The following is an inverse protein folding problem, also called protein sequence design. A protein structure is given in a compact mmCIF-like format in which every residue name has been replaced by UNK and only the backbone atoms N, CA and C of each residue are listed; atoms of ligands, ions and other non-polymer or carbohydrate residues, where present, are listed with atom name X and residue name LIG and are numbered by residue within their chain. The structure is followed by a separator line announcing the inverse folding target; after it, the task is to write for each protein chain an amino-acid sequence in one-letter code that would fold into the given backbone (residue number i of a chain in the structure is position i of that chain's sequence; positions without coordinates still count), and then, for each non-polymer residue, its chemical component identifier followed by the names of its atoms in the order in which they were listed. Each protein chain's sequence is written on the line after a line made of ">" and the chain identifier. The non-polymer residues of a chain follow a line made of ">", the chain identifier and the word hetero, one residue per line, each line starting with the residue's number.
data_IF_989128985300
#
_entry.id   IF_989128985300
#
_cell.length_a   1.000
_cell.length_b   1.000
_cell.length_c   1.000
_cell.angle_alpha   90.00
_cell.angle_beta   90.00
_cell.angle_gamma   90.00
#
_symmetry.space_group_name_H-M   'P 1'
#
loop_
_entity.id
_entity.type
_entity.pdbx_description
1 polymer ?
#
# COMPACT_ATOMS: atom_id res chain seq x y z
N UNK A 1 45.29 -32.77 -37.58
CA UNK A 1 45.24 -31.62 -36.34
C UNK A 1 43.21 -31.75 -36.51
N UNK A 2 43.31 -32.16 -35.08
CA UNK A 2 42.01 -32.04 -34.86
C UNK A 2 40.77 -31.05 -34.93
N UNK A 3 39.68 -30.97 -35.73
CA UNK A 3 38.77 -29.67 -35.43
C UNK A 3 37.73 -29.88 -34.42
N UNK A 4 38.12 -30.55 -33.50
CA UNK A 4 37.49 -30.52 -32.30
C UNK A 4 36.70 -29.71 -31.46
N UNK A 5 37.49 -28.32 -31.52
CA UNK A 5 36.91 -27.20 -30.77
C UNK A 5 36.52 -26.39 -31.64
N UNK A 6 36.50 -25.78 -32.43
CA UNK A 6 35.83 -24.85 -33.42
C UNK A 6 34.32 -24.57 -33.62
N UNK A 7 33.39 -25.92 -33.39
CA UNK A 7 31.89 -25.84 -32.74
C UNK A 7 31.64 -25.72 -31.76
N UNK A 8 33.05 -25.70 -30.58
CA UNK A 8 32.62 -25.80 -29.14
C UNK A 8 32.65 -24.36 -28.61
N UNK A 9 33.53 -23.60 -29.51
CA UNK A 9 33.36 -22.59 -28.69
C UNK A 9 32.68 -21.58 -29.02
N UNK A 10 31.51 -21.47 -30.28
CA UNK A 10 30.53 -20.65 -30.45
C UNK A 10 29.42 -21.38 -29.80
N UNK A 11 29.24 -22.47 -28.93
CA UNK A 11 28.47 -22.75 -27.85
C UNK A 11 28.69 -21.95 -26.61
N UNK A 12 29.86 -22.32 -25.98
CA UNK A 12 30.37 -21.85 -25.38
C UNK A 12 30.24 -20.04 -24.79
N UNK A 13 30.55 -19.60 -26.32
CA UNK A 13 30.60 -17.61 -25.91
C UNK A 13 28.99 -17.55 -26.25
N UNK A 14 28.40 -18.45 -26.68
CA UNK A 14 26.35 -18.04 -26.58
C UNK A 14 26.40 -18.41 -25.04
N UNK A 15 26.50 -19.63 -24.60
CA UNK A 15 26.06 -19.65 -23.25
C UNK A 15 26.76 -18.81 -22.24
N UNK A 16 27.89 -17.84 -22.32
CA UNK A 16 28.36 -17.01 -21.62
C UNK A 16 27.34 -15.56 -22.20
N UNK A 17 26.87 -15.60 -22.95
CA UNK A 17 26.48 -14.11 -23.46
C UNK A 17 24.43 -14.36 -23.16
N UNK A 18 24.05 -15.55 -23.15
CA UNK A 18 22.89 -15.96 -22.31
C UNK A 18 22.68 -15.37 -20.92
N UNK A 19 23.97 -16.46 -20.56
CA UNK A 19 24.06 -15.98 -18.82
C UNK A 19 24.50 -14.36 -18.59
N UNK A 20 24.86 -13.29 -18.82
CA UNK A 20 25.38 -12.21 -18.98
C UNK A 20 23.66 -11.68 -19.07
N UNK A 21 22.50 -12.17 -20.10
CA UNK A 21 21.65 -11.08 -20.26
C UNK A 21 20.43 -12.22 -19.34
N UNK A 22 20.62 -13.04 -19.07
CA UNK A 22 19.62 -13.68 -17.41
C UNK A 22 20.13 -13.00 -16.50
N UNK A 23 21.00 -12.49 -15.83
CA UNK A 23 22.03 -11.77 -14.94
C UNK A 23 21.55 -10.71 -14.91
N UNK A 24 21.41 -10.00 -16.04
CA UNK A 24 21.09 -8.48 -16.42
C UNK A 24 19.49 -8.32 -15.84
N UNK A 25 19.06 -9.05 -16.53
CA UNK A 25 17.09 -9.21 -16.25
C UNK A 25 17.16 -9.39 -14.98
N UNK A 26 18.00 -10.72 -14.13
CA UNK A 26 17.21 -10.89 -12.58
C UNK A 26 17.63 -9.57 -12.16
N UNK A 27 18.64 -8.95 -12.31
CA UNK A 27 19.08 -7.65 -11.39
C UNK A 27 18.06 -6.84 -11.44
N UNK A 28 17.45 -6.19 -12.67
CA UNK A 28 16.66 -4.99 -13.02
C UNK A 28 15.31 -5.12 -12.27
N UNK A 29 14.62 -6.94 -12.67
CA UNK A 29 13.71 -7.54 -12.06
C UNK A 29 13.85 -7.01 -10.12
N UNK A 30 14.71 -7.84 -9.89
CA UNK A 30 14.93 -7.79 -8.43
C UNK A 30 15.15 -6.06 -8.36
N UNK A 31 15.34 -5.05 -8.58
CA UNK A 31 15.33 -3.71 -8.38
C UNK A 31 14.17 -2.93 -8.12
N UNK A 32 13.23 -3.56 -9.35
CA UNK A 32 11.70 -2.99 -9.73
C UNK A 32 10.88 -3.69 -8.62
N UNK A 33 11.09 -5.06 -8.07
CA UNK A 33 10.30 -5.90 -6.92
C UNK A 33 10.53 -4.64 -5.75
N UNK A 34 11.73 -4.84 -5.40
CA UNK A 34 12.08 -3.77 -4.38
C UNK A 34 11.34 -2.30 -4.27
N UNK A 35 11.28 -2.03 -5.43
CA UNK A 35 10.44 -0.31 -5.64
C UNK A 35 9.43 -0.46 -5.78
N UNK A 36 8.85 -1.57 -5.95
CA UNK A 36 7.36 -1.88 -5.78
C UNK A 36 7.05 -2.32 -4.58
N UNK A 37 7.49 -3.37 -3.63
CA UNK A 37 7.22 -3.19 -2.62
C UNK A 37 7.00 -2.63 -1.51
N UNK A 38 8.84 -1.72 -1.50
CA UNK A 38 8.57 -0.35 -0.56
C UNK A 38 7.90 0.85 -0.87
N UNK A 39 7.38 1.05 -2.12
CA UNK A 39 6.28 2.01 -2.28
C UNK A 39 4.73 1.54 -1.86
N UNK A 40 4.59 0.33 -2.06
CA UNK A 40 3.04 -0.24 -1.98
C UNK A 40 2.94 -0.78 -0.58
N UNK A 41 4.06 -0.58 0.28
CA UNK A 41 4.01 -0.68 1.71
C UNK A 41 3.77 0.22 2.71
N UNK A 42 4.49 1.60 1.73
CA UNK A 42 4.57 2.76 2.49
C UNK A 42 2.58 3.54 1.92
N UNK A 43 2.43 3.48 0.62
CA UNK A 43 1.00 3.58 0.22
C UNK A 43 -0.19 2.73 1.20
N UNK A 44 0.13 1.87 1.48
CA UNK A 44 -0.75 0.81 1.63
C UNK A 44 -0.68 1.51 3.39
N UNK A 45 0.40 1.53 4.16
CA UNK A 45 0.41 1.69 5.72
C UNK A 45 -0.28 3.83 5.64
N UNK A 46 -0.03 4.25 4.86
CA UNK A 46 -0.72 5.92 4.75
C UNK A 46 -2.16 6.07 4.97
N UNK A 47 -1.90 7.02 6.35
CA UNK A 47 -3.41 6.99 6.63
C UNK A 47 -4.77 7.44 5.37
N UNK A 48 -5.76 7.12 5.93
CA UNK A 48 -6.70 7.82 4.71
C UNK A 48 -7.66 8.63 5.62
N UNK A 49 -7.77 9.18 7.12
CA UNK A 49 -8.32 9.39 8.03
C UNK A 49 -9.67 8.26 8.76
N UNK A 50 -10.00 8.30 9.75
CA UNK A 50 -11.15 7.64 10.54
C UNK A 50 -12.13 8.80 10.63
N UNK A 51 -13.60 9.27 10.09
CA UNK A 51 -14.69 9.88 10.44
C UNK A 51 -14.78 9.51 11.86
N UNK A 52 -15.27 8.59 12.55
CA UNK A 52 -15.42 7.83 13.42
C UNK A 52 -14.72 8.05 14.93
N UNK A 53 -13.24 8.41 14.78
CA UNK A 53 -12.55 8.87 15.94
C UNK A 53 -12.05 10.45 16.02
N UNK A 54 -13.06 11.09 15.28
CA UNK A 54 -12.29 12.23 14.81
C UNK A 54 -13.43 12.82 16.19
N UNK A 55 -13.15 14.27 16.83
CA UNK A 55 -13.68 14.63 18.16
C UNK A 55 -14.72 15.13 18.02
N UNK A 56 -15.43 15.63 17.28
CA UNK A 56 -16.62 16.27 16.37
C UNK A 56 -17.63 15.47 15.87
N UNK A 57 -17.39 14.51 16.26
CA UNK A 57 -18.08 12.75 15.57
C UNK A 57 -18.09 11.74 17.12
N UNK A 58 -17.40 12.73 18.09
CA UNK A 58 -17.09 11.73 19.33
C UNK A 58 -18.97 11.46 19.56
N UNK A 59 -20.15 12.05 19.67
CA UNK A 59 -21.58 12.03 20.36
C UNK A 59 -22.06 11.03 18.98
N UNK A 60 -22.07 11.29 17.74
CA UNK A 60 -22.63 10.28 16.71
C UNK A 60 -21.93 8.67 16.79
N UNK A 61 -20.79 8.90 16.69
CA UNK A 61 -19.91 7.26 17.28
C UNK A 61 -20.26 7.08 18.32
N UNK A 62 -20.67 7.17 19.36
CA UNK A 62 -20.88 6.88 20.64
C UNK A 62 -22.62 6.05 20.70
N UNK A 63 -23.02 7.07 19.74
CA UNK A 63 -24.57 6.91 19.44
C UNK A 63 -24.67 5.97 18.71
N UNK A 64 -24.24 5.30 17.41
CA UNK A 64 -24.52 4.57 16.58
C UNK A 64 -23.78 3.09 17.16
N UNK A 65 -22.54 2.95 17.48
CA UNK A 65 -22.43 2.18 18.97
C UNK A 65 -23.22 1.84 19.46
N UNK A 66 -24.07 2.25 20.05
CA UNK A 66 -24.97 2.02 21.46
C UNK A 66 -26.34 1.34 20.69
N UNK A 67 -26.55 1.87 19.57
CA UNK A 67 -27.27 1.47 18.43
C UNK A 67 -27.22 0.00 18.33
N UNK A 68 -25.91 -0.20 17.77
CA UNK A 68 -25.38 -1.34 17.37
C UNK A 68 -25.08 -2.56 18.64
N UNK A 69 -24.57 -2.35 19.58
CA UNK A 69 -24.73 -3.19 20.81
C UNK A 69 -25.81 -3.70 21.24
N UNK A 70 -27.21 -2.20 21.00
CA UNK A 70 -28.40 -2.87 21.44
C UNK A 70 -29.09 -4.12 20.42
N UNK A 71 -28.69 -3.95 19.07
CA UNK A 71 -29.14 -4.92 18.26
C UNK A 71 -28.16 -6.03 18.11
N UNK A 72 -27.24 -6.60 18.99
CA UNK A 72 -26.27 -7.03 18.94
C UNK A 72 -26.70 -7.94 20.30
N UNK A 73 -27.27 -7.23 21.35
CA UNK A 73 -28.02 -7.90 22.65
C UNK A 73 -29.27 -8.69 22.37
N UNK A 74 -30.03 -7.98 21.13
CA UNK A 74 -31.73 -8.18 20.79
C UNK A 74 -31.21 -9.74 19.87
N UNK A 75 -29.82 -9.95 19.17
CA UNK A 75 -29.94 -11.36 18.81
C UNK A 75 -29.10 -12.13 20.02
N UNK A 76 -28.42 -11.91 21.12
CA UNK A 76 -28.02 -12.57 21.85
C UNK A 76 -29.31 -13.86 22.44
N UNK A 77 -30.48 -13.44 22.68
CA UNK A 77 -31.71 -14.06 22.95
C UNK A 77 -32.47 -15.03 21.98
N UNK A 78 -32.39 -15.99 21.89
CA UNK A 78 -33.18 -17.07 21.12
C UNK A 78 -34.66 -16.72 20.73
N UNK A 79 -35.28 -16.11 21.38
CA UNK A 79 -36.41 -15.66 21.49
C UNK A 79 -36.41 -14.54 20.64
N UNK A 80 -35.58 -13.43 20.10
CA UNK A 80 -35.78 -13.15 19.49
C UNK A 80 -35.39 -13.01 17.79
N UNK A 81 -34.77 -14.69 17.68
CA UNK A 81 -34.38 -15.11 16.44
C UNK A 81 -35.56 -15.84 15.76
N UNK A 82 -35.90 -15.52 14.47
CA UNK A 82 -36.27 -16.67 13.46
C UNK A 82 -35.52 -17.98 13.77
N UNK A 83 -36.42 -18.88 13.14
CA UNK A 83 -36.08 -20.47 13.19
C UNK A 83 -34.78 -20.53 11.85
N UNK A 84 -34.29 -19.74 11.06
CA UNK A 84 -33.19 -19.71 10.77
C UNK A 84 -31.97 -18.68 11.23
N UNK A 85 -32.16 -18.08 12.35
CA UNK A 85 -31.09 -17.65 13.28
C UNK A 85 -30.88 -15.93 13.06
N UNK A 86 -31.67 -15.60 12.20
CA UNK A 86 -32.11 -13.77 11.90
C UNK A 86 -33.07 -13.55 13.03
N UNK A 87 -32.36 -12.31 13.34
CA UNK A 87 -33.34 -11.28 14.05
C UNK A 87 -34.78 -11.34 12.91
N UNK A 88 -36.03 -11.35 14.35
CA UNK A 88 -37.53 -10.92 13.54
C UNK A 88 -37.96 -9.72 13.41
N UNK A 89 -38.42 -9.69 12.34
CA UNK A 89 -39.03 -8.34 11.66
C UNK A 89 -39.26 -7.03 12.69
N UNK A 90 -38.86 -6.16 12.83
CA UNK A 90 -39.57 -4.78 13.54
C UNK A 90 -38.42 -5.09 14.50
N UNK A 91 -37.84 -6.08 14.75
CA UNK A 91 -36.62 -5.79 16.52
C UNK A 91 -35.75 -4.92 16.04
N UNK A 92 -35.00 -4.97 15.37
CA UNK A 92 -33.88 -4.26 15.02
C UNK A 92 -33.82 -2.70 15.46
N UNK A 93 -33.59 -2.10 15.78
CA UNK A 93 -33.17 -0.51 16.03
C UNK A 93 -32.97 -0.14 15.08
N UNK A 94 -33.44 0.61 13.87
CA UNK A 94 -32.71 1.33 12.90
C UNK A 94 -32.54 2.71 12.77
N UNK A 95 -31.53 3.39 13.63
CA UNK A 95 -31.19 4.63 14.20
C UNK A 95 -29.66 4.90 14.38
N UNK A 96 -29.86 6.00 13.95
CA UNK A 96 -28.04 6.61 13.78
C UNK A 96 -28.13 8.01 14.01
N UNK A 97 -26.77 8.67 14.08
CA UNK A 97 -26.47 9.81 13.79
C UNK A 97 -24.97 9.55 12.78
N UNK A 98 -25.70 11.23 11.66
CA UNK A 98 -25.01 11.29 10.75
C UNK A 98 -22.91 11.75 11.47
N UNK A 99 -22.22 10.97 11.06
CA UNK A 99 -20.45 11.30 11.04
C UNK A 99 -19.90 12.20 9.81
N UNK A 100 -19.73 13.32 10.59
CA UNK A 100 -19.48 14.37 9.38
C UNK A 100 -17.79 14.15 9.15
N UNK A 101 -17.24 14.83 8.17
CA UNK A 101 -15.53 15.31 8.36
C UNK A 101 -15.25 16.68 8.17
N UNK A 102 -14.18 17.17 9.36
CA UNK A 102 -14.03 18.15 9.00
C UNK A 102 -13.96 18.85 7.86
N UNK A 103 -14.00 19.96 7.92
CA UNK A 103 -13.98 21.22 6.77
C UNK A 103 -12.69 20.86 5.93
N UNK A 104 -13.02 20.73 4.24
CA UNK A 104 -11.56 21.12 3.75
C UNK A 104 -10.85 19.32 3.73
N UNK A 105 -11.35 18.30 4.81
CA UNK A 105 -11.13 17.15 4.86
C UNK A 105 -11.31 16.08 3.51
N UNK A 106 -10.14 15.42 3.10
CA UNK A 106 -10.23 14.57 1.87
C UNK A 106 -9.84 13.15 1.85
N UNK A 107 -10.83 12.85 2.72
CA UNK A 107 -9.91 11.14 2.94
C UNK A 107 -9.31 10.58 2.06
N UNK A 108 -8.03 10.01 2.11
CA UNK A 108 -7.55 9.62 0.68
C UNK A 108 -6.22 10.12 0.02
N UNK A 109 -6.55 11.44 -0.16
CA UNK A 109 -5.11 12.00 -0.98
C UNK A 109 -4.08 12.11 -0.34
N UNK A 110 -3.66 11.87 0.87
CA UNK A 110 -2.55 11.78 1.40
C UNK A 110 -1.75 10.74 0.59
N UNK A 111 -3.08 9.07 0.69
CA UNK A 111 -2.15 8.07 0.55
C UNK A 111 -2.07 8.46 -1.22
N UNK A 112 -3.03 8.79 -2.08
CA UNK A 112 -2.85 9.41 -3.49
C UNK A 112 -1.42 10.24 -3.63
N UNK A 113 -1.20 10.93 -2.54
CA UNK A 113 0.25 11.64 -3.41
C UNK A 113 1.23 10.94 -3.34
N UNK A 114 1.74 9.77 -2.98
CA UNK A 114 3.33 9.04 -3.44
C UNK A 114 2.78 8.87 -4.77
N UNK A 115 3.84 9.55 -5.19
CA UNK A 115 4.59 9.21 -6.60
C UNK A 115 5.55 9.04 -6.86
N UNK A 116 5.98 8.05 -7.92
CA UNK A 116 7.62 7.77 -8.42
C UNK A 116 8.43 8.50 -9.10
N UNK A 117 9.50 9.02 -9.08
CA UNK A 117 10.04 9.84 -10.08
C UNK A 117 11.59 9.28 -10.65
N UNK A 118 11.89 8.99 -11.85
CA UNK A 118 13.15 8.63 -11.71
C UNK A 118 14.25 9.58 -12.10
N UNK A 119 15.62 9.36 -11.60
CA UNK A 119 16.36 10.69 -11.85
C UNK A 119 16.22 12.04 -11.56
N UNK A 120 14.66 12.34 -10.92
CA UNK A 120 14.40 13.61 -11.04
C UNK A 120 13.61 13.97 -9.34
N UNK A 121 13.59 14.88 -8.86
CA UNK A 121 13.28 15.17 -7.37
C UNK A 121 12.14 15.96 -8.11
N UNK A 122 10.54 15.86 -8.13
CA UNK A 122 9.63 16.53 -7.86
C UNK A 122 9.14 17.16 -6.94
N UNK A 123 8.83 18.48 -7.50
CA UNK A 123 7.95 19.35 -6.21
C UNK A 123 6.59 18.97 -6.39
N UNK A 124 5.89 18.57 -6.70
CA UNK A 124 4.05 18.48 -6.99
C UNK A 124 3.60 17.84 -5.73
N UNK A 125 2.26 18.27 -5.78
CA UNK A 125 1.03 17.74 -5.00
C UNK A 125 -0.05 17.78 -5.90
N UNK A 126 -0.72 16.63 -5.50
CA UNK A 126 -2.02 16.38 -6.05
C UNK A 126 -3.59 16.42 -5.20
N UNK A 127 -4.35 16.83 -6.40
CA UNK A 127 -5.77 16.70 -5.37
C UNK A 127 -6.56 15.67 -5.68
N UNK A 128 -6.13 14.54 -6.34
CA UNK A 128 -6.75 13.39 -6.27
C UNK A 128 -6.96 12.33 -5.12
N UNK A 129 -7.76 11.33 -5.23
CA UNK A 129 -8.30 10.85 -3.69
C UNK A 129 -8.51 9.22 -3.87
N UNK A 130 -7.40 8.48 -3.49
CA UNK A 130 -7.41 6.69 -3.70
C UNK A 130 -7.21 6.13 -2.13
N UNK A 131 -8.55 6.12 -1.62
CA UNK A 131 -8.62 5.42 -0.07
C UNK A 131 -8.32 4.21 -0.38
N UNK A 132 -8.36 3.58 -1.26
CA UNK A 132 -7.97 1.76 -1.06
C UNK A 132 -6.19 1.86 -1.55
N UNK A 133 -5.91 2.76 -2.41
CA UNK A 133 -4.26 3.34 -2.89
C UNK A 133 -4.36 2.21 -3.75
N UNK A 134 -5.18 2.00 -4.15
CA UNK A 134 -5.15 0.62 -5.74
C UNK A 134 -4.81 1.29 -7.29
N UNK A 135 -5.33 2.84 -7.11
CA UNK A 135 -5.03 3.99 -8.30
C UNK A 135 -3.07 4.63 -8.06
N UNK A 136 -2.99 4.48 -7.25
CA UNK A 136 -1.57 4.97 -6.87
C UNK A 136 -0.80 3.74 -6.72
N UNK A 137 -0.97 2.42 -6.69
CA UNK A 137 0.03 1.69 -6.37
C UNK A 137 -0.08 0.77 -8.13
N UNK A 138 -0.81 1.23 -8.69
CA UNK A 138 -1.02 0.73 -10.23
C UNK A 138 0.10 1.54 -10.62
N UNK A 139 -0.12 3.21 -10.72
CA UNK A 139 0.43 4.03 -11.22
C UNK A 139 2.20 4.24 -10.79
N UNK A 140 2.46 3.49 -9.50
CA UNK A 140 3.76 3.32 -9.40
C UNK A 140 4.30 2.32 -10.02
N UNK A 141 3.62 1.08 -9.97
CA UNK A 141 3.96 -0.43 -10.78
C UNK A 141 4.22 0.44 -12.00
N UNK A 142 3.47 1.04 -12.85
CA UNK A 142 3.49 1.43 -14.02
C UNK A 142 4.94 2.61 -14.31
N UNK A 143 5.34 2.65 -13.22
CA UNK A 143 6.88 4.07 -13.45
C UNK A 143 8.17 3.10 -13.14
N UNK A 144 7.84 1.89 -12.05
CA UNK A 144 8.99 1.16 -12.13
C UNK A 144 9.15 0.42 -13.87
N UNK A 145 7.94 0.17 -14.31
CA UNK A 145 8.35 -1.06 -15.15
C UNK A 145 9.91 -0.32 -16.04
N UNK A 146 10.00 1.06 -16.59
CA UNK A 146 11.22 1.81 -17.62
C UNK A 146 12.23 2.32 -16.42
N UNK A 147 12.10 1.32 -15.04
CA UNK A 147 13.38 1.64 -14.65
C UNK A 147 14.61 0.59 -14.37
N UNK A 148 16.16 0.85 -14.90
CA UNK A 148 16.85 -0.01 -14.77
C UNK A 148 18.21 0.23 -13.28
N UNK A 149 18.75 -0.64 -13.73
CA UNK A 149 20.28 -0.93 -12.80
C UNK A 149 21.06 0.35 -13.04
N UNK A 150 21.15 1.55 -12.27
CA UNK A 150 21.82 2.36 -12.15
C UNK A 150 21.69 3.79 -12.15
N UNK A 151 20.17 3.65 -12.18
CA UNK A 151 18.81 4.60 -11.98
C UNK A 151 18.82 4.89 -10.67
N UNK A 152 18.03 6.24 -10.27
CA UNK A 152 18.08 6.89 -8.77
C UNK A 152 16.15 6.65 -8.92
N UNK A 153 15.47 5.99 -8.17
CA UNK A 153 14.11 5.92 -7.80
C UNK A 153 13.72 6.87 -6.75
N UNK A 154 13.32 8.12 -6.82
CA UNK A 154 12.45 9.09 -5.70
C UNK A 154 11.01 8.29 -5.41
N UNK A 155 10.63 8.11 -4.11
CA UNK A 155 9.48 7.96 -3.74
C UNK A 155 8.41 9.21 -2.91
N UNK A 156 7.69 10.13 -3.39
CA UNK A 156 7.91 11.51 -2.87
C UNK A 156 5.94 11.29 -2.46
N UNK A 157 6.34 12.61 -1.62
CA UNK A 157 5.06 12.93 -1.08
C UNK A 157 5.21 14.44 -0.43
N UNK A 158 4.61 15.69 -0.93
CA UNK A 158 4.91 16.66 -0.61
C UNK A 158 4.22 17.63 -0.35
N UNK A 159 2.79 16.65 0.21
CA UNK A 159 2.20 16.99 1.32
C UNK A 159 2.18 18.05 2.82
N UNK A 160 2.16 19.10 3.01
CA UNK A 160 2.60 19.82 4.10
C UNK A 160 2.72 19.09 5.50
N UNK A 161 1.31 18.28 5.29
CA UNK A 161 1.20 17.41 6.57
C UNK A 161 1.93 16.16 6.45
N UNK A 162 2.44 15.84 5.54
CA UNK A 162 3.33 14.40 5.44
C UNK A 162 4.48 13.99 6.52
N UNK A 163 5.02 15.17 6.67
CA UNK A 163 5.84 15.09 8.42
C UNK A 163 5.23 14.58 9.34
N UNK A 164 4.14 15.71 9.77
CA UNK A 164 3.42 15.12 10.88
C UNK A 164 3.13 14.20 10.91
N UNK A 165 1.96 13.65 9.70
CA UNK A 165 2.06 11.94 9.79
C UNK A 165 2.86 10.66 10.27
N UNK A 166 4.09 11.37 9.45
CA UNK A 166 5.26 10.53 9.91
C UNK A 166 5.59 10.17 10.81
N UNK A 167 5.49 11.19 11.76
CA UNK A 167 5.76 11.46 13.05
C UNK A 167 4.66 11.05 14.43
N UNK A 168 4.11 10.22 13.87
CA UNK A 168 2.72 10.05 15.01
C UNK A 168 1.26 11.14 15.46
N UNK A 169 1.20 11.83 14.39
CA UNK A 169 0.00 12.72 14.30
C UNK A 169 -1.00 11.88 13.88
N UNK A 170 -0.85 10.49 13.71
CA UNK A 170 -2.07 9.70 12.70
C UNK A 170 -2.05 8.21 13.90
N UNK A 171 -3.22 8.18 14.52
CA UNK A 171 -3.63 7.07 15.13
C UNK A 171 -4.35 5.60 14.26
N UNK A 172 -3.87 5.32 12.82
CA UNK A 172 -3.51 4.88 11.84
C UNK A 172 -2.12 3.74 11.78
N UNK A 173 -1.22 5.12 11.95
CA UNK A 173 0.43 5.10 11.60
C UNK A 173 1.42 5.44 12.64
N UNK A 174 1.28 5.52 13.83
CA UNK A 174 1.74 6.23 14.64
C UNK A 174 3.17 5.87 14.94
N UNK A 175 3.64 5.02 14.34
CA UNK A 175 4.97 4.26 14.14
C UNK A 175 5.67 4.70 12.55
N UNK A 176 4.65 5.58 11.80
CA UNK A 176 5.16 6.35 10.62
C UNK A 176 5.35 4.85 9.42
N UNK A 177 5.26 5.38 8.33
CA UNK A 177 5.06 4.43 7.52
C UNK A 177 6.31 4.89 6.30
N UNK A 178 7.39 5.57 6.45
CA UNK A 178 8.69 5.31 5.87
C UNK A 178 9.20 4.96 6.80
N UNK A 179 9.36 5.31 8.25
CA UNK A 179 10.30 4.61 9.03
C UNK A 179 9.95 3.17 9.12
N UNK A 180 8.99 2.54 9.26
CA UNK A 180 8.39 1.26 9.31
C UNK A 180 9.15 0.11 8.11
N UNK A 181 8.84 0.90 6.87
CA UNK A 181 9.01 0.32 6.12
C UNK A 181 10.28 0.26 6.02
N UNK A 182 11.66 1.61 5.56
CA UNK A 182 12.74 0.89 5.95
C UNK A 182 13.36 -0.21 7.18
N UNK A 183 12.95 0.39 8.15
CA UNK A 183 12.88 -1.05 8.97
C UNK A 183 12.67 -2.39 8.77
N UNK A 184 11.79 -2.30 7.35
CA UNK A 184 11.95 -3.64 6.87
C UNK A 184 12.80 -3.64 5.19
N UNK A 185 13.19 -2.79 5.11
CA UNK A 185 14.20 -2.64 3.71
C UNK A 185 15.01 -3.91 3.67
N UNK A 186 15.39 -4.34 4.71
CA UNK A 186 16.56 -5.37 4.30
C UNK A 186 15.41 -6.72 4.31
N UNK A 187 14.81 -6.93 5.02
CA UNK A 187 14.02 -8.06 4.80
C UNK A 187 13.28 -8.33 2.98
N UNK A 188 12.71 -6.82 2.51
CA UNK A 188 12.61 -6.70 1.27
C UNK A 188 13.29 -6.95 0.09
N UNK A 189 14.58 -6.46 0.16
CA UNK A 189 15.89 -6.95 -0.27
C UNK A 189 15.89 -8.78 -0.48
N UNK A 190 16.04 -9.36 0.47
CA UNK A 190 16.29 -10.21 0.49
C UNK A 190 15.08 -11.38 0.09
N UNK A 191 13.57 -10.83 0.42
CA UNK A 191 12.72 -11.53 -0.53
C UNK A 191 12.98 -11.43 -2.05
N UNK A 192 13.00 -9.94 -2.53
CA UNK A 192 13.11 -10.11 -4.06
C UNK A 192 13.99 -10.53 -4.71
N UNK A 193 15.66 -10.63 -4.27
CA UNK A 193 16.27 -11.28 -4.22
C UNK A 193 16.26 -13.09 -4.41
N UNK A 194 15.44 -13.52 -3.50
CA UNK A 194 15.59 -14.94 -3.68
C UNK A 194 14.12 -14.87 -4.80
N UNK A 195 13.40 -14.04 -5.31
CA UNK A 195 12.45 -14.04 -6.33
C UNK A 195 12.58 -14.39 -7.64
N UNK A 196 14.03 -13.66 -7.78
CA UNK A 196 14.25 -13.31 -8.94
C UNK A 196 15.91 -14.14 -9.56
N UNK A 197 16.14 -15.36 -8.72
CA UNK A 197 17.50 -16.40 -9.00
C UNK A 197 17.51 -16.70 -10.17
N UNK A 198 18.82 -16.85 -10.80
CA UNK A 198 18.86 -17.68 -12.34
C UNK A 198 20.16 -18.62 -12.13
#
# INVERSE_FOLDING_TARGET
>A
MSRAGSGQSGSFALSLAEFAAQATEAIDASLREIIIEVGSSVIRMSPVGNPEIWAQNTVASQYNKAVDDHNSDLRSDPANLTKGGRLKPGRKLNDGMDIVAPEGYVGGRFRANWHLSIDVVESVTFDEVDPGGQATIAALVSAVSDFTAGQTAYLINNLPYAIPLEFGHSTQAPGGMVRITAARFQQIVQEAIRNNQI
#
